data_IF_697242998670
#
_entry.id   IF_697242998670
#
_cell.length_a   1.000
_cell.length_b   1.000
_cell.length_c   1.000
_cell.angle_alpha   90.00
_cell.angle_beta   90.00
_cell.angle_gamma   90.00
#
_symmetry.space_group_name_H-M   'P 1'
#
loop_
_entity.id
_entity.type
_entity.pdbx_description
1 polymer ?
#
# COMPACT_ATOMS: atom_id res chain seq x y z
N UNK A 1 17.15 -7.33 -12.31
CA UNK A 1 16.98 -8.34 -13.28
C UNK A 1 15.93 -8.71 -12.85
N UNK A 2 14.58 -8.69 -13.30
CA UNK A 2 13.05 -9.52 -13.24
C UNK A 2 13.28 -10.77 -13.71
N UNK A 3 13.57 -12.02 -12.29
CA UNK A 3 13.31 -13.42 -12.62
C UNK A 3 12.31 -14.23 -13.09
N UNK A 4 12.58 -14.69 -14.25
CA UNK A 4 11.60 -15.51 -14.91
C UNK A 4 10.42 -16.02 -13.98
N UNK A 5 10.82 -16.35 -12.50
CA UNK A 5 10.00 -17.13 -12.04
C UNK A 5 8.68 -16.02 -11.37
N UNK A 6 9.35 -14.92 -11.18
CA UNK A 6 8.62 -13.40 -11.02
C UNK A 6 7.26 -13.03 -11.67
N UNK A 7 8.19 -12.92 -12.72
CA UNK A 7 7.00 -12.71 -14.20
C UNK A 7 6.21 -13.96 -14.43
N UNK A 8 6.35 -14.82 -14.31
CA UNK A 8 5.46 -16.03 -14.16
C UNK A 8 4.79 -15.88 -13.27
N UNK A 9 4.16 -15.38 -11.82
CA UNK A 9 4.09 -15.25 -10.93
C UNK A 9 3.20 -14.04 -10.82
N UNK A 10 3.48 -12.93 -11.78
CA UNK A 10 2.97 -12.15 -11.88
C UNK A 10 1.24 -12.35 -12.94
N UNK A 11 1.92 -12.90 -13.92
CA UNK A 11 0.98 -12.99 -15.10
C UNK A 11 -0.02 -13.90 -14.82
N UNK A 12 -0.45 -14.67 -13.88
CA UNK A 12 -2.11 -15.42 -13.40
C UNK A 12 -2.34 -14.21 -12.29
N UNK A 13 -1.57 -14.13 -11.43
CA UNK A 13 -1.85 -12.18 -10.33
C UNK A 13 -2.70 -11.44 -10.98
N UNK A 14 -2.10 -10.93 -12.35
CA UNK A 14 -2.26 -9.42 -13.17
C UNK A 14 -3.98 -9.93 -14.06
N UNK A 15 -3.83 -10.80 -14.32
CA UNK A 15 -4.89 -11.73 -14.66
C UNK A 15 -6.32 -12.01 -14.16
N UNK A 16 -5.66 -12.70 -12.45
CA UNK A 16 -6.77 -12.77 -11.70
C UNK A 16 -7.28 -11.07 -10.91
N UNK A 17 -6.47 -9.98 -11.11
CA UNK A 17 -6.56 -8.86 -10.60
C UNK A 17 -8.10 -8.06 -11.87
N UNK A 18 -7.03 -8.12 -13.07
CA UNK A 18 -7.62 -7.45 -14.49
C UNK A 18 -9.86 -8.48 -14.22
N UNK A 19 -9.26 -9.97 -14.22
CA UNK A 19 -10.39 -10.66 -14.31
C UNK A 19 -11.83 -10.01 -12.86
N UNK A 20 -10.95 -9.85 -11.89
CA UNK A 20 -12.36 -9.48 -10.56
C UNK A 20 -12.97 -8.06 -10.95
N UNK A 21 -14.03 -7.67 -11.48
CA UNK A 21 -14.60 -6.35 -11.41
C UNK A 21 -14.46 -5.49 -10.38
N UNK A 22 -13.96 -4.19 -10.46
CA UNK A 22 -14.78 -3.59 -8.99
C UNK A 22 -15.86 -3.60 -8.00
N UNK A 23 -16.13 -3.04 -7.23
CA UNK A 23 -17.04 -3.28 -6.22
C UNK A 23 -18.30 -2.37 -6.84
N UNK A 24 -17.67 -1.13 -7.05
CA UNK A 24 -18.15 -0.35 -8.27
C UNK A 24 -19.33 -0.80 -9.53
N UNK A 25 -17.77 -1.69 -10.70
CA UNK A 25 -18.67 -2.00 -11.50
C UNK A 25 -19.27 -3.33 -11.21
N UNK A 26 -19.46 -4.00 -10.27
CA UNK A 26 -20.23 -5.09 -10.20
C UNK A 26 -21.56 -4.97 -9.87
N UNK A 27 -21.83 -3.54 -8.61
CA UNK A 27 -22.79 -2.94 -8.54
C UNK A 27 -23.63 -2.22 -9.54
N UNK A 28 -22.69 -1.32 -10.61
CA UNK A 28 -23.29 -1.19 -11.96
C UNK A 28 -23.90 -1.78 -12.94
N UNK A 29 -22.93 -3.11 -12.77
CA UNK A 29 -23.56 -4.16 -13.62
C UNK A 29 -24.78 -4.97 -12.76
N UNK A 30 -24.97 -5.26 -11.73
CA UNK A 30 -25.84 -5.91 -11.21
C UNK A 30 -27.43 -4.80 -11.35
N UNK A 31 -27.10 -3.39 -10.81
CA UNK A 31 -28.37 -2.46 -11.13
C UNK A 31 -28.82 -2.63 -12.61
N UNK A 32 -28.00 -2.59 -13.17
CA UNK A 32 -28.22 -2.66 -14.47
C UNK A 32 -29.03 -3.80 -15.30
N UNK A 33 -28.88 -5.03 -14.43
CA UNK A 33 -29.64 -6.25 -15.11
C UNK A 33 -30.93 -6.60 -13.83
N UNK A 34 -30.63 -5.97 -12.88
CA UNK A 34 -31.66 -5.85 -11.75
C UNK A 34 -33.05 -5.40 -11.86
N UNK A 35 -32.35 -3.70 -12.59
CA UNK A 35 -33.42 -2.56 -12.45
C UNK A 35 -33.42 -1.29 -13.59
N UNK A 36 -32.94 -2.27 -14.92
CA UNK A 36 -33.22 -1.54 -15.84
C UNK A 36 -32.35 0.07 -16.07
N UNK A 37 -32.33 0.77 -17.32
CA UNK A 37 -31.24 1.80 -17.38
C UNK A 37 -31.36 2.83 -16.59
N UNK A 38 -32.64 3.46 -16.25
CA UNK A 38 -33.19 4.63 -15.12
C UNK A 38 -31.85 4.13 -14.34
N UNK A 39 -32.59 3.47 -13.39
CA UNK A 39 -31.19 3.67 -11.66
C UNK A 39 -30.36 3.19 -11.87
N UNK A 40 -30.16 2.15 -13.17
CA UNK A 40 -28.29 1.90 -13.79
C UNK A 40 -27.42 3.33 -13.57
N UNK A 41 -28.51 4.62 -14.41
CA UNK A 41 -27.87 5.71 -14.51
C UNK A 41 -27.46 6.73 -13.22
N UNK A 42 -28.34 6.57 -12.58
CA UNK A 42 -28.56 7.18 -11.14
C UNK A 42 -27.37 6.68 -10.32
N UNK A 43 -27.14 4.98 -10.16
CA UNK A 43 -26.32 4.78 -9.34
C UNK A 43 -24.79 4.93 -9.91
N UNK A 44 -24.32 5.26 -11.58
CA UNK A 44 -23.24 5.25 -11.70
C UNK A 44 -23.09 6.79 -11.84
N UNK A 45 -23.57 7.71 -11.77
CA UNK A 45 -23.60 9.53 -11.62
C UNK A 45 -23.27 9.36 -9.52
N UNK A 46 -23.94 8.32 -9.06
CA UNK A 46 -23.40 8.07 -7.34
C UNK A 46 -22.05 8.20 -7.43
N UNK A 47 -21.74 6.77 -8.23
CA UNK A 47 -20.62 6.28 -8.05
C UNK A 47 -19.31 7.62 -8.07
N UNK A 48 -19.34 8.44 -9.81
CA UNK A 48 -19.24 9.17 -10.24
C UNK A 48 -18.89 10.28 -9.19
N UNK A 49 -19.76 10.79 -8.40
CA UNK A 49 -19.88 11.78 -7.39
C UNK A 49 -18.91 11.60 -6.40
N UNK A 50 -18.86 10.14 -6.19
CA UNK A 50 -18.42 9.85 -4.98
C UNK A 50 -16.67 9.78 -5.13
N UNK A 51 -16.29 8.98 -5.80
CA UNK A 51 -14.94 9.04 -6.70
C UNK A 51 -14.27 10.34 -6.70
N UNK A 52 -14.93 11.39 -7.15
CA UNK A 52 -14.79 12.62 -7.28
C UNK A 52 -13.85 12.82 -5.86
N UNK A 53 -14.45 12.83 -4.78
CA UNK A 53 -14.53 13.11 -3.22
C UNK A 53 -13.45 12.68 -3.06
N UNK A 54 -13.67 11.12 -3.30
CA UNK A 54 -12.65 10.29 -2.67
C UNK A 54 -11.22 10.42 -3.52
N UNK A 55 -10.93 10.73 -4.98
CA UNK A 55 -9.92 11.39 -5.28
C UNK A 55 -9.03 12.66 -5.04
N UNK A 56 -10.26 13.68 -4.62
CA UNK A 56 -9.50 15.13 -3.45
C UNK A 56 -9.04 14.76 -2.47
N UNK A 57 -9.47 13.94 -1.26
CA UNK A 57 -9.29 13.49 -0.64
C UNK A 57 -7.74 12.62 -0.30
N UNK A 58 -7.25 11.67 -1.33
CA UNK A 58 -6.48 10.60 -2.21
C UNK A 58 -5.33 11.63 -2.18
N UNK A 59 -5.39 12.64 -3.52
CA UNK A 59 -4.65 13.74 -3.38
C UNK A 59 -4.14 14.26 -2.49
N UNK A 60 -4.38 14.78 -1.61
CA UNK A 60 -4.36 15.69 -0.21
C UNK A 60 -3.75 14.96 0.79
N UNK A 61 -3.95 13.61 0.84
CA UNK A 61 -3.20 12.58 1.38
C UNK A 61 -1.83 12.38 0.77
N UNK A 62 -1.75 12.00 -0.28
CA UNK A 62 -0.35 11.87 -1.16
C UNK A 62 0.42 13.03 -0.76
N UNK A 63 -0.09 14.52 -0.81
CA UNK A 63 0.80 15.85 -0.79
C UNK A 63 1.36 15.41 0.50
N UNK A 64 0.35 15.57 1.25
CA UNK A 64 1.01 15.57 2.89
C UNK A 64 1.71 14.35 2.86
N UNK A 65 1.57 13.31 2.32
CA UNK A 65 3.02 12.34 2.58
C UNK A 65 4.05 12.65 1.71
N UNK A 66 3.71 12.94 0.77
CA UNK A 66 4.90 13.76 0.17
C UNK A 66 5.98 14.46 0.27
N UNK A 67 5.11 15.91 1.02
CA UNK A 67 5.67 16.48 2.01
C UNK A 67 6.36 16.17 3.11
N UNK A 68 6.23 15.17 4.10
CA UNK A 68 6.60 14.74 4.98
C UNK A 68 8.01 13.87 4.61
N UNK A 69 7.00 13.23 3.38
CA UNK A 69 8.62 12.16 3.11
C UNK A 69 10.00 13.32 2.71
N UNK A 70 9.50 14.52 1.80
CA UNK A 70 10.24 15.20 1.48
C UNK A 70 10.98 15.78 2.80
N UNK A 71 10.63 16.29 3.73
CA UNK A 71 11.02 16.91 5.41
C UNK A 71 12.24 15.69 5.76
N UNK A 72 11.00 14.15 5.83
CA UNK A 72 11.81 13.31 6.68
C UNK A 72 13.09 12.69 5.69
N UNK A 73 13.15 12.79 4.38
CA UNK A 73 14.33 12.27 3.59
C UNK A 73 15.16 13.37 3.60
N UNK A 74 14.80 14.50 3.55
CA UNK A 74 16.04 15.43 3.93
C UNK A 74 16.65 15.62 4.94
N UNK A 75 15.54 15.96 6.40
CA UNK A 75 16.23 15.06 7.64
C UNK A 75 17.27 13.77 7.90
N UNK A 76 16.85 12.92 6.93
CA UNK A 76 17.41 11.55 7.13
C UNK A 76 18.92 11.71 6.05
N UNK A 77 18.85 12.43 5.11
CA UNK A 77 19.89 12.51 4.23
C UNK A 77 21.00 13.28 4.94
N UNK A 78 20.45 14.60 6.24
CA UNK A 78 21.41 14.99 6.63
C UNK A 78 21.73 14.32 8.26
N UNK A 79 20.92 13.65 8.75
CA UNK A 79 21.49 12.88 9.78
C UNK A 79 22.40 11.42 9.35
N UNK A 80 22.32 10.93 7.94
CA UNK A 80 23.04 10.17 7.33
C UNK A 80 24.38 9.81 7.18
N UNK A 81 24.35 11.64 7.03
CA UNK A 81 25.50 11.73 6.60
C UNK A 81 26.51 12.00 7.91
N UNK A 82 26.32 11.56 9.41
CA UNK A 82 27.23 11.41 10.10
C UNK A 82 27.32 9.73 10.25
N UNK A 83 28.38 9.55 10.30
CA UNK A 83 28.89 8.22 10.43
C UNK A 83 28.25 7.49 12.02
N UNK A 84 28.19 8.59 12.97
CA UNK A 84 27.97 8.25 13.96
C UNK A 84 26.27 7.79 14.16
N UNK A 85 25.62 8.13 13.55
CA UNK A 85 24.02 7.67 13.42
C UNK A 85 23.72 6.76 13.13
N UNK A 86 24.09 6.46 11.51
CA UNK A 86 24.07 5.29 11.28
C UNK A 86 24.93 3.76 12.04
N UNK A 87 26.09 4.00 12.88
CA UNK A 87 26.44 3.19 13.59
C UNK A 87 25.76 2.96 14.97
N UNK A 88 24.98 4.00 15.85
CA UNK A 88 24.06 4.07 16.68
C UNK A 88 22.68 2.87 16.90
N UNK A 89 22.60 3.80 14.99
CA UNK A 89 20.63 2.91 14.69
C UNK A 89 21.53 1.21 14.10
N UNK A 90 22.60 1.13 13.94
CA UNK A 90 22.65 -0.12 13.97
C UNK A 90 23.01 -0.60 15.33
N UNK A 91 23.34 -0.43 16.05
CA UNK A 91 23.77 -0.87 17.55
C UNK A 91 22.45 -1.23 18.47
N UNK A 92 21.37 -0.37 17.67
CA UNK A 92 19.90 -0.69 18.68
C UNK A 92 19.54 -1.30 17.69
N UNK A 93 19.39 -1.98 16.53
CA UNK A 93 18.77 -3.03 15.67
C UNK A 93 19.30 -3.85 16.04
N UNK A 94 20.74 -4.08 16.30
CA UNK A 94 21.26 -5.35 16.65
C UNK A 94 21.13 -5.64 17.74
N UNK A 95 20.86 -4.68 19.26
CA UNK A 95 20.50 -5.18 20.19
C UNK A 95 19.29 -5.78 20.20
N UNK A 96 18.11 -4.93 19.54
CA UNK A 96 16.39 -5.58 19.14
C UNK A 96 17.00 -7.43 18.59
N UNK A 97 17.59 -7.35 17.65
CA UNK A 97 17.63 -8.78 17.10
C UNK A 97 18.47 -9.98 18.13
N UNK A 98 19.60 -9.13 18.86
CA UNK A 98 20.01 -10.34 20.07
C UNK A 98 19.26 -10.66 21.10
N UNK A 99 18.57 -9.51 21.40
CA UNK A 99 17.19 -9.71 22.66
C UNK A 99 16.47 -10.35 22.03
N UNK A 100 15.61 -10.57 20.82
CA UNK A 100 14.81 -11.59 19.88
C UNK A 100 15.32 -13.24 19.88
N UNK A 101 16.57 -12.80 19.57
CA UNK A 101 17.48 -14.34 19.72
C UNK A 101 17.21 -14.59 20.71
N UNK A 102 18.02 -14.35 21.87
CA UNK A 102 18.07 -14.52 23.75
C UNK A 102 16.28 -15.09 23.55
N UNK A 103 15.45 -14.23 23.45
CA UNK A 103 14.57 -14.84 23.87
C UNK A 103 13.85 -16.12 22.96
N UNK A 104 14.13 -16.03 21.62
CA UNK A 104 13.91 -17.59 21.22
C UNK A 104 14.89 -18.81 21.78
N UNK A 105 16.05 -18.74 22.32
CA UNK A 105 16.88 -19.21 22.52
C UNK A 105 16.42 -19.91 24.08
N UNK A 106 16.00 -18.97 24.87
CA UNK A 106 15.75 -19.16 26.14
C UNK A 106 14.23 -20.20 25.95
N UNK A 107 13.21 -19.94 24.81
CA UNK A 107 12.05 -20.07 25.07
C UNK A 107 12.06 -21.75 24.08
N UNK A 108 12.94 -22.07 23.48
CA UNK A 108 13.47 -23.77 23.03
C UNK A 108 14.14 -24.31 23.84
N UNK A 109 14.85 -23.21 25.18
CA UNK A 109 15.34 -24.38 26.29
C UNK A 109 14.36 -24.89 27.32
N UNK A 110 13.41 -24.85 27.09
CA UNK A 110 11.93 -24.88 28.04
C UNK A 110 11.15 -25.76 27.58
#
# INVERSE_FOLDING_TARGET
MIDPLSLLAFVPAALALNLTPGADMMFCLGQGLRSGRRPAIAASAGISVGSMVHVVLAFGGFVINGLIGIFAGTAGRHLISSPAVAVWLGRISAGIFAGLALRLALLQKT
#
